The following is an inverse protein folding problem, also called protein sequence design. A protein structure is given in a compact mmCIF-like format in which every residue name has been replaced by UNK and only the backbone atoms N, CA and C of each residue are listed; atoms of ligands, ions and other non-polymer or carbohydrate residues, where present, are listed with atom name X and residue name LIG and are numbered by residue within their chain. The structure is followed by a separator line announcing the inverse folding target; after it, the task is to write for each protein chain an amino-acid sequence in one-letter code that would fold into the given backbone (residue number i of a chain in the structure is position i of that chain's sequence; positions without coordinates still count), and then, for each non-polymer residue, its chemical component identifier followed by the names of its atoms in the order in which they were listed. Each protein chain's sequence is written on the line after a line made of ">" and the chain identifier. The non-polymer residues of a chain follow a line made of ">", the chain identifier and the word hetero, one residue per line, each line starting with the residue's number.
data_IF_868660778220
#
_entry.id   IF_868660778220
#
_cell.length_a   1.000
_cell.length_b   1.000
_cell.length_c   1.000
_cell.angle_alpha   90.00
_cell.angle_beta   90.00
_cell.angle_gamma   90.00
#
_symmetry.space_group_name_H-M   'P 1'
#
loop_
_entity.id
_entity.type
_entity.pdbx_description
1 polymer ?
#
# COMPACT_ATOMS: atom_id res chain seq x y z
N UNK A 1 -7.18 20.22 -44.98
CA UNK A 1 -7.58 19.09 -43.78
C UNK A 1 -7.04 18.29 -43.56
N UNK A 2 -5.72 18.03 -43.55
CA UNK A 2 -5.77 16.35 -43.31
C UNK A 2 -4.78 16.63 -41.68
N UNK A 3 -4.61 17.82 -41.13
CA UNK A 3 -3.88 17.68 -40.15
C UNK A 3 -4.35 18.38 -39.08
N UNK A 4 -5.87 18.29 -38.80
CA UNK A 4 -6.65 18.88 -37.48
C UNK A 4 -6.94 17.11 -37.01
N UNK A 5 -6.93 16.32 -37.83
CA UNK A 5 -7.37 14.86 -37.41
C UNK A 5 -6.38 14.10 -36.30
N UNK A 6 -5.09 14.56 -36.66
CA UNK A 6 -4.12 13.84 -35.82
C UNK A 6 -3.84 14.22 -34.50
N UNK A 7 -3.97 15.61 -34.23
CA UNK A 7 -4.39 16.06 -33.17
C UNK A 7 -5.50 15.73 -31.91
N UNK A 8 -6.53 15.31 -32.57
CA UNK A 8 -7.17 14.83 -31.79
C UNK A 8 -7.59 13.74 -31.71
N UNK A 9 -7.42 12.69 -32.61
CA UNK A 9 -6.28 11.05 -32.24
C UNK A 9 -5.80 10.77 -31.09
N UNK A 10 -3.97 11.83 -31.16
CA UNK A 10 -3.18 11.60 -30.06
C UNK A 10 -3.80 12.11 -28.68
N UNK A 11 -4.70 13.01 -28.53
CA UNK A 11 -5.45 13.23 -26.86
C UNK A 11 -6.04 11.98 -26.53
N UNK A 12 -6.96 11.52 -27.29
CA UNK A 12 -7.82 10.38 -26.94
C UNK A 12 -6.70 9.05 -26.57
N UNK A 13 -6.12 8.63 -27.74
CA UNK A 13 -5.19 8.03 -26.62
C UNK A 13 -3.99 7.96 -25.19
N UNK A 14 -4.19 9.18 -24.97
CA UNK A 14 -3.48 9.86 -23.36
C UNK A 14 -4.31 9.38 -22.38
N UNK A 15 -5.81 9.55 -22.90
CA UNK A 15 -6.33 9.77 -21.45
C UNK A 15 -6.99 8.28 -20.88
N UNK A 16 -6.58 7.07 -21.81
CA UNK A 16 -7.14 5.70 -21.27
C UNK A 16 -5.81 5.04 -20.42
N UNK A 17 -4.69 5.37 -20.11
CA UNK A 17 -3.49 5.37 -19.06
C UNK A 17 -3.95 4.92 -17.29
N UNK A 18 -5.42 5.77 -17.55
CA UNK A 18 -5.37 6.02 -15.72
C UNK A 18 -6.32 5.21 -14.85
N UNK A 19 -6.55 3.49 -15.46
CA UNK A 19 -6.89 2.69 -14.60
C UNK A 19 -6.74 1.64 -15.02
N UNK A 20 -5.53 1.19 -14.78
CA UNK A 20 -4.50 0.12 -14.56
C UNK A 20 -4.78 0.22 -12.56
N UNK A 21 -5.67 0.17 -12.22
CA UNK A 21 -5.92 -0.14 -10.88
C UNK A 21 -5.79 -1.44 -10.34
N UNK A 22 -4.33 -1.99 -10.89
CA UNK A 22 -3.91 -3.42 -9.88
C UNK A 22 -4.19 -3.01 -8.49
N UNK A 23 -5.31 -3.56 -8.46
CA UNK A 23 -5.49 -4.28 -6.70
C UNK A 23 -4.34 -5.38 -6.67
N UNK A 24 -3.50 -4.46 -5.41
CA UNK A 24 -2.01 -5.12 -5.47
C UNK A 24 -3.25 -6.56 -4.34
N UNK A 25 -3.10 -7.77 -4.81
CA UNK A 25 -3.30 -8.94 -4.37
C UNK A 25 -3.19 -8.95 -2.84
N UNK A 26 -4.21 -8.83 -1.82
CA UNK A 26 -3.31 -8.47 -0.83
C UNK A 26 -2.44 -9.65 0.18
N UNK A 27 -2.22 -10.82 -0.42
CA UNK A 27 -1.37 -11.81 -0.49
C UNK A 27 -0.17 -11.39 -1.26
N UNK A 28 0.05 -10.40 -1.59
CA UNK A 28 1.16 -10.21 -2.76
C UNK A 28 2.03 -9.59 -1.41
N UNK A 29 1.23 -8.20 -0.77
CA UNK A 29 1.67 -7.10 0.15
C UNK A 29 2.41 -8.07 1.34
N UNK A 30 2.28 -9.55 1.86
CA UNK A 30 2.68 -10.27 2.50
C UNK A 30 4.43 -9.97 2.43
N UNK A 31 4.77 -10.39 0.94
CA UNK A 31 6.02 -10.74 1.14
C UNK A 31 7.11 -9.15 0.65
N UNK A 32 6.28 -8.30 0.97
CA UNK A 32 6.93 -7.03 0.51
C UNK A 32 8.46 -6.87 1.87
N UNK A 33 9.53 -6.69 1.03
CA UNK A 33 10.31 -6.44 1.79
C UNK A 33 10.68 -4.93 2.22
N UNK A 34 11.33 -4.70 2.97
CA UNK A 34 11.88 -3.00 3.82
C UNK A 34 12.78 -2.60 2.37
N UNK A 35 13.36 -3.02 2.00
CA UNK A 35 13.94 -2.37 0.36
C UNK A 35 12.78 -1.91 -0.87
N UNK A 36 12.13 -2.70 -0.85
CA UNK A 36 10.82 -2.38 -1.66
C UNK A 36 9.77 -0.97 -1.05
N UNK A 37 9.70 -1.57 -0.06
CA UNK A 37 9.29 -0.24 0.50
C UNK A 37 9.82 1.00 0.61
N UNK A 38 10.87 1.13 0.84
CA UNK A 38 11.86 1.89 1.15
C UNK A 38 12.38 3.14 -0.65
N UNK A 39 11.81 1.69 -1.74
CA UNK A 39 11.84 2.22 -2.97
C UNK A 39 10.70 3.10 -3.64
N UNK A 40 9.42 2.97 -2.79
CA UNK A 40 8.39 3.35 -2.94
C UNK A 40 8.04 5.10 -2.74
N UNK A 41 7.48 5.67 -3.46
CA UNK A 41 7.25 7.30 -2.79
C UNK A 41 6.44 7.40 -1.68
N UNK A 42 6.09 8.72 -0.99
CA UNK A 42 5.39 8.66 0.44
C UNK A 42 4.16 8.37 0.11
N UNK A 43 3.46 8.47 -1.10
CA UNK A 43 1.94 8.17 -0.73
C UNK A 43 1.85 6.58 -0.62
N UNK A 44 2.12 6.16 -1.47
CA UNK A 44 2.43 4.39 -1.79
C UNK A 44 3.35 3.98 -0.06
N UNK A 45 3.78 4.28 0.28
CA UNK A 45 4.53 4.28 1.54
C UNK A 45 3.22 4.29 2.74
N UNK A 46 2.50 5.22 2.87
CA UNK A 46 1.49 5.42 3.52
C UNK A 46 0.43 4.74 3.48
N UNK A 47 0.15 4.48 2.60
CA UNK A 47 -0.78 3.41 2.09
C UNK A 47 -0.99 1.70 2.45
N UNK A 48 0.53 1.18 2.42
CA UNK A 48 0.86 0.08 2.45
C UNK A 48 1.17 0.10 3.96
N UNK A 49 1.36 0.76 4.58
CA UNK A 49 1.37 0.85 6.42
C UNK A 49 0.46 0.79 6.88
N UNK A 50 -0.73 1.36 6.60
CA UNK A 50 -2.16 1.92 6.69
C UNK A 50 -3.08 0.40 6.68
N UNK A 51 -2.53 -0.14 5.20
CA UNK A 51 -3.40 -1.22 5.11
C UNK A 51 -3.00 -2.31 6.00
N UNK A 52 -1.40 -2.69 5.89
CA UNK A 52 -1.05 -3.75 7.09
C UNK A 52 -1.48 -4.34 8.45
N UNK A 53 -1.29 -2.78 8.73
CA UNK A 53 -2.11 -2.22 9.95
C UNK A 53 -3.32 -2.98 10.31
N UNK A 54 -4.06 -2.27 9.58
CA UNK A 54 -5.69 -2.26 9.12
C UNK A 54 -5.91 -4.03 9.50
N UNK A 55 -4.87 -4.46 8.14
CA UNK A 55 -5.08 -6.29 9.01
C UNK A 55 -4.78 -6.89 10.20
N UNK A 56 -4.00 -6.61 10.81
CA UNK A 56 -3.24 -7.11 12.07
C UNK A 56 -4.06 -6.41 13.01
N UNK A 57 -4.71 -5.08 13.24
CA UNK A 57 -5.91 -4.61 13.88
C UNK A 57 -6.95 -5.78 14.19
N UNK A 58 -7.63 -6.24 12.76
CA UNK A 58 -9.21 -6.64 12.65
C UNK A 58 -8.55 -8.37 12.90
N UNK A 59 -7.52 -8.68 12.58
CA UNK A 59 -6.55 -10.31 12.73
C UNK A 59 -7.09 -10.60 14.37
N UNK A 60 -6.20 -9.38 15.85
CA UNK A 60 -6.38 -9.18 16.34
C UNK A 60 -7.76 -9.20 17.07
N UNK A 61 -8.51 -8.80 16.78
CA UNK A 61 -9.82 -8.18 17.18
C UNK A 61 -11.19 -9.34 17.08
N UNK A 62 -10.40 -10.57 16.21
CA UNK A 62 -11.29 -11.24 15.60
C UNK A 62 -10.84 -12.79 16.12
N UNK A 63 -11.35 -13.51 17.09
CA UNK A 63 -11.52 -15.09 17.32
C UNK A 63 -12.32 -15.64 15.84
N UNK A 64 -11.27 -15.65 14.66
CA UNK A 64 -11.10 -16.47 13.52
C UNK A 64 -11.81 -15.43 12.21
N UNK A 65 -11.12 -15.67 11.05
CA UNK A 65 -11.43 -15.52 9.82
C UNK A 65 -12.17 -14.38 9.10
N UNK A 66 -11.44 -12.98 9.02
CA UNK A 66 -12.02 -12.12 8.70
C UNK A 66 -10.76 -12.06 7.21
N UNK A 67 -11.37 -12.14 5.86
CA UNK A 67 -10.97 -11.79 4.56
C UNK A 67 -10.80 -10.41 4.35
N UNK A 68 -9.71 -10.24 3.67
CA UNK A 68 -9.30 -8.75 3.26
C UNK A 68 -10.81 -7.61 2.88
N UNK A 69 -12.07 -7.95 2.47
CA UNK A 69 -12.87 -7.73 2.39
C UNK A 69 -14.08 -6.79 3.42
N UNK A 70 -13.72 -7.38 4.76
CA UNK A 70 -14.60 -6.91 6.22
C UNK A 70 -13.44 -5.74 6.61
N UNK A 71 -12.72 -5.63 6.40
CA UNK A 71 -11.77 -4.55 7.22
C UNK A 71 -11.14 -3.14 6.75
N UNK A 72 -12.42 -2.10 6.93
CA UNK A 72 -12.35 -0.84 6.62
C UNK A 72 -11.87 -0.43 7.85
N UNK A 73 -10.69 -0.26 8.77
CA UNK A 73 -10.22 0.50 9.85
C UNK A 73 -10.03 1.79 9.49
N UNK A 74 -11.36 2.90 9.87
CA UNK A 74 -11.16 4.15 9.44
C UNK A 74 -9.75 4.43 9.20
N UNK A 75 -9.20 5.59 8.31
CA UNK A 75 -8.13 6.38 7.97
C UNK A 75 -7.88 7.38 9.07
N UNK A 76 -9.28 7.51 9.72
CA UNK A 76 -9.08 8.14 10.98
C UNK A 76 -8.57 7.46 12.33
N UNK A 77 -8.46 5.75 12.46
CA UNK A 77 -7.90 5.26 13.79
C UNK A 77 -6.76 4.80 12.91
N UNK A 78 -6.06 5.31 12.13
CA UNK A 78 -4.54 5.42 12.12
C UNK A 78 -3.75 6.03 12.73
N UNK A 79 -3.57 6.10 13.81
CA UNK A 79 -2.54 6.53 14.70
C UNK A 79 -1.28 6.70 14.75
N UNK A 80 -0.92 5.79 13.62
CA UNK A 80 0.89 5.00 14.27
C UNK A 80 1.95 6.16 12.86
N UNK A 81 2.81 6.61 13.52
CA UNK A 81 4.06 7.36 12.60
C UNK A 81 4.35 6.13 11.82
N UNK A 82 3.95 6.41 10.43
CA UNK A 82 5.13 5.71 9.23
C UNK A 82 6.46 5.51 9.84
N UNK A 83 6.77 7.01 9.92
CA UNK A 83 8.17 7.03 10.05
C UNK A 83 8.86 6.36 10.70
N UNK A 84 8.47 5.72 11.95
CA UNK A 84 9.23 4.65 12.89
C UNK A 84 9.50 3.35 11.78
N UNK A 85 8.45 2.96 10.66
CA UNK A 85 8.52 1.77 10.14
C UNK A 85 9.51 1.94 9.14
N UNK A 86 9.38 3.35 8.33
CA UNK A 86 10.58 4.18 7.56
C UNK A 86 12.27 4.30 8.21
N UNK A 87 12.35 4.04 9.30
CA UNK A 87 13.95 4.24 10.10
C UNK A 87 13.86 2.83 10.59
N UNK A 88 12.83 1.77 10.74
CA UNK A 88 13.23 0.33 10.98
C UNK A 88 13.66 -0.32 9.49
N UNK A 89 12.95 0.07 8.54
CA UNK A 89 13.68 -0.42 7.15
C UNK A 89 14.59 -0.08 7.16
N UNK A 90 14.97 1.05 7.21
CA UNK A 90 16.62 1.80 7.11
C UNK A 90 17.57 1.11 7.36
N UNK A 91 17.19 0.36 8.71
CA UNK A 91 17.95 -0.21 9.75
C UNK A 91 18.63 -1.28 9.23
N UNK A 92 16.99 -2.00 8.39
CA UNK A 92 17.09 -2.99 7.82
C UNK A 92 16.74 -3.74 6.87
N UNK A 93 16.64 -3.22 5.94
CA UNK A 93 16.84 -3.58 4.34
C UNK A 93 16.10 -4.61 4.00
N UNK A 94 16.37 -5.56 4.31
CA UNK A 94 16.74 -7.16 3.96
C UNK A 94 15.16 -7.78 4.43
N UNK A 95 14.82 -6.85 5.83
CA UNK A 95 13.59 -7.83 6.81
C UNK A 95 12.00 -7.36 6.01
N UNK A 96 11.36 -7.86 6.45
CA UNK A 96 9.70 -8.04 5.68
C UNK A 96 9.41 -7.00 6.41
N UNK A 97 8.73 -6.30 5.60
CA UNK A 97 7.89 -5.20 6.26
C UNK A 97 6.97 -5.28 7.08
N UNK A 98 6.31 -6.37 6.93
CA UNK A 98 5.34 -7.05 8.29
C UNK A 98 5.68 -7.20 9.04
N UNK A 99 6.75 -7.49 9.07
CA UNK A 99 7.34 -7.83 10.82
C UNK A 99 7.68 -6.61 11.65
N UNK A 100 8.55 -5.61 10.46
CA UNK A 100 8.63 -4.19 11.42
C UNK A 100 6.80 -3.59 11.80
N UNK A 101 6.27 -3.57 10.64
CA UNK A 101 4.91 -3.07 11.15
C UNK A 101 4.31 -3.48 12.48
N UNK A 102 4.00 -4.99 12.31
CA UNK A 102 3.74 -5.80 13.45
C UNK A 102 4.69 -5.44 14.55
N UNK A 103 5.55 -5.35 14.83
CA UNK A 103 6.42 -5.01 16.02
C UNK A 103 6.28 -3.88 16.83
N UNK A 104 6.01 -2.79 16.05
CA UNK A 104 5.91 -1.52 15.92
C UNK A 104 5.07 -1.05 16.77
N UNK A 105 3.52 -1.33 16.05
CA UNK A 105 2.51 -0.75 16.40
C UNK A 105 1.60 -2.01 17.05
N UNK A 106 2.11 -3.42 17.15
CA UNK A 106 1.06 -4.71 17.57
C UNK A 106 1.95 -6.13 18.72
N UNK A 107 2.38 -5.08 19.59
CA UNK A 107 3.27 -5.72 20.24
C UNK A 107 2.40 -6.21 21.67
#
# INVERSE_FOLDING_TARGET
>A
MKDQVCIHFFAVTLLLLVFCGTSLAADKLKDVSCEQFLAMDETNQNAIVYWIDGIETATNASNSSVGAADIAVGYDAFGHPVIEVVNACIADKKASLWDKIKKHFHK
#
